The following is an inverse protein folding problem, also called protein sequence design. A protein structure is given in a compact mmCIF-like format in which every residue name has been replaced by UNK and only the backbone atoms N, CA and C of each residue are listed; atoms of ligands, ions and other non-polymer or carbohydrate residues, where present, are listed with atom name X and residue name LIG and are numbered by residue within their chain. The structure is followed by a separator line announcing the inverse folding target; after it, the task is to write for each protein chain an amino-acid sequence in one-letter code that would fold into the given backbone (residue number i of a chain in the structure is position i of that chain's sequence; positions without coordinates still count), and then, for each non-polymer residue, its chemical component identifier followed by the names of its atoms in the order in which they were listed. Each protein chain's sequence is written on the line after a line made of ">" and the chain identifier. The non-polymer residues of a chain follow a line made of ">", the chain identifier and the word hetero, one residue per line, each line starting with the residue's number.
data_IF_719351287690
#
_entry.id   IF_719351287690
#
_cell.length_a   1.000
_cell.length_b   1.000
_cell.length_c   1.000
_cell.angle_alpha   90.00
_cell.angle_beta   90.00
_cell.angle_gamma   90.00
#
_symmetry.space_group_name_H-M   'P 1'
#
loop_
_entity.id
_entity.type
_entity.pdbx_description
1 polymer ?
#
# COMPACT_ATOMS: atom_id res chain seq x y z
N UNK A 1 39.53 12.78 -2.35
CA UNK A 1 38.51 12.05 -1.83
C UNK A 1 37.54 12.29 -1.83
N UNK A 2 36.38 12.03 -2.50
CA UNK A 2 35.07 11.92 -2.02
C UNK A 2 34.38 10.56 -2.22
N UNK A 3 34.11 10.01 -0.78
CA UNK A 3 33.92 9.01 -0.14
C UNK A 3 32.54 8.51 0.77
N UNK A 4 32.06 9.63 1.73
CA UNK A 4 31.47 10.01 3.00
C UNK A 4 29.65 10.46 2.77
N UNK A 5 29.19 10.76 1.42
CA UNK A 5 28.11 11.69 1.82
C UNK A 5 26.69 10.13 1.20
N UNK A 6 27.51 9.12 0.46
CA UNK A 6 26.54 8.23 -0.04
C UNK A 6 25.68 7.39 0.87
N UNK A 7 26.33 7.56 2.19
CA UNK A 7 26.13 6.07 3.51
C UNK A 7 24.54 7.04 4.48
N UNK A 8 24.44 8.24 4.52
CA UNK A 8 23.43 8.67 5.50
C UNK A 8 22.08 8.67 4.59
N UNK A 9 21.38 8.93 3.80
CA UNK A 9 20.34 8.45 2.89
C UNK A 9 20.08 7.10 2.86
N UNK A 10 20.67 5.65 3.39
CA UNK A 10 20.37 4.31 2.91
C UNK A 10 19.35 4.29 4.28
N UNK A 11 19.76 4.21 5.34
CA UNK A 11 19.43 4.44 6.91
C UNK A 11 17.90 4.79 7.13
N UNK A 12 17.93 5.97 6.56
CA UNK A 12 16.51 6.98 6.67
C UNK A 12 15.38 6.51 6.35
N UNK A 13 15.52 5.67 4.85
CA UNK A 13 14.42 5.20 4.28
C UNK A 13 13.86 3.93 4.36
N UNK A 14 14.94 3.24 5.32
CA UNK A 14 14.61 1.85 5.46
C UNK A 14 14.12 1.82 6.75
N UNK A 15 13.99 2.39 7.95
CA UNK A 15 13.77 3.11 9.37
C UNK A 15 12.49 3.35 8.82
N UNK A 16 12.07 4.39 8.10
CA UNK A 16 10.72 4.80 7.62
C UNK A 16 9.81 3.76 7.80
N UNK A 17 10.08 2.44 6.74
CA UNK A 17 9.34 1.27 6.05
C UNK A 17 9.29 0.66 7.73
N UNK A 18 9.90 0.13 8.12
CA UNK A 18 10.63 -0.72 9.13
C UNK A 18 9.13 -0.02 10.39
N UNK A 19 9.43 1.38 10.85
CA UNK A 19 8.42 2.05 11.48
C UNK A 19 6.96 1.78 10.97
N UNK A 20 6.91 1.95 9.87
CA UNK A 20 5.33 1.97 9.04
C UNK A 20 5.36 0.30 9.42
N UNK A 21 5.63 -0.37 9.11
CA UNK A 21 5.49 -1.92 8.86
C UNK A 21 5.22 -2.06 10.33
N UNK A 22 5.50 -1.52 11.34
CA UNK A 22 5.48 -2.15 13.13
C UNK A 22 4.17 -1.19 13.33
N UNK A 23 3.89 -0.19 13.01
CA UNK A 23 2.59 0.55 13.16
C UNK A 23 1.43 -0.30 12.47
N UNK A 24 2.06 -0.55 11.90
CA UNK A 24 0.67 -1.58 10.59
C UNK A 24 0.16 -2.76 11.28
N UNK A 25 1.83 -3.49 11.84
CA UNK A 25 1.61 -4.86 12.53
C UNK A 25 0.42 -4.33 13.87
N UNK A 26 0.84 -3.51 14.98
CA UNK A 26 0.05 -2.73 16.01
C UNK A 26 -1.37 -3.27 15.81
N UNK A 27 -1.83 -2.48 14.20
CA UNK A 27 -3.19 -1.97 13.77
C UNK A 27 -3.71 -2.96 13.07
N UNK A 28 -3.52 -4.08 12.55
CA UNK A 28 -3.77 -5.35 11.96
C UNK A 28 -5.36 -6.19 12.66
N UNK A 29 -6.53 -6.18 11.81
CA UNK A 29 -7.29 -6.64 12.17
C UNK A 29 -7.32 -8.56 11.56
N UNK A 30 -6.76 -8.27 10.54
CA UNK A 30 -7.05 -9.67 9.75
C UNK A 30 -5.51 -10.27 10.08
N UNK A 31 -5.12 -11.61 9.83
CA UNK A 31 -3.65 -12.44 9.68
C UNK A 31 -3.19 -12.14 8.30
N UNK A 32 -3.87 -11.95 7.60
CA UNK A 32 -3.59 -11.38 5.89
C UNK A 32 -2.31 -9.53 6.30
N UNK A 33 -3.50 -9.12 6.96
CA UNK A 33 -2.85 -7.33 7.16
C UNK A 33 -1.52 -7.79 8.31
N UNK A 34 -1.43 -8.72 9.20
CA UNK A 34 -0.44 -9.12 10.02
C UNK A 34 0.83 -9.64 9.25
N UNK A 35 0.59 -10.46 8.16
CA UNK A 35 1.85 -10.96 7.38
C UNK A 35 2.33 -10.18 6.67
N UNK A 36 1.16 -9.22 5.93
CA UNK A 36 1.65 -8.02 5.30
C UNK A 36 2.75 -6.99 6.05
N UNK A 37 2.27 -6.96 6.98
CA UNK A 37 2.89 -5.95 7.74
C UNK A 37 4.73 -6.29 8.40
N UNK A 38 4.22 -7.66 8.58
CA UNK A 38 5.77 -8.39 8.89
C UNK A 38 6.53 -8.57 7.54
N UNK A 39 6.04 -8.71 6.30
CA UNK A 39 6.41 -8.62 5.29
C UNK A 39 7.56 -7.39 5.07
N UNK A 40 7.21 -6.01 5.50
CA UNK A 40 7.54 -5.24 5.59
C UNK A 40 8.47 -4.56 6.63
N UNK A 41 8.24 -5.15 7.81
CA UNK A 41 9.31 -4.91 9.01
C UNK A 41 10.69 -5.73 8.41
N UNK A 42 10.07 -6.88 7.37
CA UNK A 42 11.35 -7.76 7.10
C UNK A 42 11.95 -7.37 6.15
N UNK A 43 11.83 -6.20 5.63
CA UNK A 43 12.77 -4.88 4.34
C UNK A 43 12.25 -5.61 3.28
N UNK A 44 11.51 -6.51 2.31
CA UNK A 44 10.97 -6.70 1.27
C UNK A 44 11.32 -5.84 0.31
N UNK A 45 9.70 -4.89 0.45
CA UNK A 45 10.21 -3.58 -0.68
C UNK A 45 11.05 -3.13 -0.46
N UNK A 46 11.57 -2.73 0.89
CA UNK A 46 13.12 -2.23 0.69
C UNK A 46 14.30 -2.37 -0.11
N UNK A 47 14.20 -3.96 -0.88
CA UNK A 47 15.26 -4.66 -1.43
C UNK A 47 15.09 -4.06 -2.47
N UNK A 48 13.21 -4.31 -2.96
CA UNK A 48 13.08 -3.63 -4.59
C UNK A 48 13.27 -2.10 -4.71
N UNK A 49 12.96 -1.23 -3.76
CA UNK A 49 13.29 0.18 -4.44
C UNK A 49 15.27 0.53 -4.25
N UNK A 50 16.00 -0.17 -3.49
CA UNK A 50 17.16 -0.31 -3.42
C UNK A 50 17.99 -0.85 -4.63
N UNK A 51 17.18 -2.09 -5.38
CA UNK A 51 17.37 -2.23 -6.66
C UNK A 51 17.74 -1.48 -7.47
N UNK A 52 16.38 -0.44 -7.42
CA UNK A 52 15.79 0.28 -8.45
C UNK A 52 16.57 1.24 -8.44
N UNK A 53 16.89 2.32 -7.40
CA UNK A 53 18.16 2.96 -6.83
C UNK A 53 20.02 2.96 -7.51
N UNK A 54 19.76 1.33 -7.48
CA UNK A 54 21.18 0.96 -7.66
C UNK A 54 21.42 0.57 -9.18
N UNK A 55 20.30 0.57 -9.76
CA UNK A 55 19.59 0.28 -11.85
C UNK A 55 19.61 1.96 -11.73
N UNK A 56 19.11 3.04 -11.61
CA UNK A 56 19.29 4.10 -11.49
C UNK A 56 20.91 4.55 -11.82
N UNK A 57 20.92 4.61 -10.45
CA UNK A 57 22.89 4.82 -10.10
C UNK A 57 23.73 4.47 -11.53
N UNK A 58 23.32 3.30 -12.09
CA UNK A 58 24.34 2.20 -12.85
C UNK A 58 23.83 3.33 -13.83
N UNK A 59 22.92 3.42 -14.91
CA UNK A 59 22.72 4.03 -15.87
C UNK A 59 22.72 5.57 -15.75
N UNK A 60 22.64 6.48 -14.45
CA UNK A 60 23.14 7.69 -15.13
C UNK A 60 24.83 7.37 -14.84
N UNK A 61 25.75 6.92 -14.54
CA UNK A 61 27.12 6.99 -14.72
C UNK A 61 27.81 6.63 -15.71
N UNK A 62 26.58 5.00 -16.40
CA UNK A 62 27.29 5.03 -18.21
C UNK A 62 26.76 5.66 -19.29
N UNK A 63 25.55 6.58 -18.75
CA UNK A 63 25.07 8.04 -19.79
C UNK A 63 26.29 8.93 -19.78
N UNK A 64 26.48 9.19 -18.54
CA UNK A 64 27.63 10.34 -18.42
C UNK A 64 28.91 9.77 -19.35
N UNK A 65 29.00 8.87 -18.57
CA UNK A 65 30.59 8.33 -19.39
C UNK A 65 30.84 8.15 -20.88
N UNK A 66 28.92 7.95 -21.53
CA UNK A 66 28.96 8.17 -22.66
C UNK A 66 29.25 9.33 -23.49
N UNK A 67 28.80 10.51 -22.45
CA UNK A 67 28.72 12.07 -22.83
C UNK A 67 29.61 12.83 -22.83
N UNK A 68 31.09 12.63 -21.58
CA UNK A 68 32.20 12.64 -21.27
C UNK A 68 33.34 11.76 -22.39
N UNK A 69 33.17 11.29 -23.02
CA UNK A 69 34.03 10.12 -23.58
C UNK A 69 33.68 9.40 -24.95
N UNK A 70 32.70 9.78 -25.78
CA UNK A 70 31.71 9.08 -26.89
C UNK A 70 32.86 9.25 -27.97
N UNK A 71 33.31 10.59 -27.83
CA UNK A 71 33.70 10.96 -29.55
C UNK A 71 35.13 9.91 -30.08
N UNK A 72 35.44 9.26 -29.11
CA UNK A 72 36.77 8.76 -29.92
C UNK A 72 36.88 7.45 -30.02
N UNK A 73 35.65 6.11 -29.66
CA UNK A 73 35.58 5.01 -29.84
C UNK A 73 33.98 4.87 -30.56
N UNK A 74 33.83 4.81 -31.88
CA UNK A 74 32.13 4.45 -32.48
C UNK A 74 31.58 3.28 -32.08
N UNK A 75 32.30 2.09 -32.21
CA UNK A 75 31.95 0.81 -32.24
C UNK A 75 31.31 0.08 -30.70
N UNK A 76 32.35 -0.01 -29.76
CA UNK A 76 31.74 0.45 -28.30
C UNK A 76 31.45 1.40 -27.98
N UNK A 77 30.88 2.32 -28.33
CA UNK A 77 30.19 3.23 -27.65
C UNK A 77 28.61 2.81 -27.77
N UNK A 78 28.50 2.29 -29.26
CA UNK A 78 26.78 2.03 -29.73
C UNK A 78 26.26 0.78 -28.66
N UNK A 79 27.01 -0.07 -28.70
CA UNK A 79 26.76 -1.31 -27.82
C UNK A 79 26.32 -0.95 -26.10
N UNK A 80 27.49 0.19 -25.46
CA UNK A 80 26.99 0.34 -24.37
C UNK A 80 25.81 1.44 -23.86
N UNK A 81 25.74 2.06 -25.12
CA UNK A 81 24.40 2.77 -25.47
C UNK A 81 23.07 2.17 -25.35
N UNK A 82 22.96 0.90 -26.32
CA UNK A 82 22.28 0.08 -26.14
C UNK A 82 21.46 -0.43 -25.11
N UNK A 83 22.51 -1.39 -24.24
CA UNK A 83 22.96 -1.61 -22.56
C UNK A 83 21.92 -0.58 -21.86
N UNK A 84 22.40 0.91 -21.76
CA UNK A 84 21.91 1.83 -21.08
C UNK A 84 20.29 1.61 -21.48
N UNK A 85 19.81 1.82 -22.29
CA UNK A 85 18.52 1.86 -22.82
C UNK A 85 17.64 0.70 -22.73
N UNK A 86 18.07 -0.64 -22.85
CA UNK A 86 17.34 -1.77 -22.20
C UNK A 86 17.45 -2.07 -20.82
N UNK A 87 18.10 -1.29 -20.04
CA UNK A 87 18.23 -1.60 -18.57
C UNK A 87 16.81 -0.44 -17.83
N UNK A 88 17.11 1.24 -18.18
CA UNK A 88 15.90 1.85 -18.35
C UNK A 88 14.78 1.48 -18.87
N UNK A 89 14.68 0.41 -19.92
CA UNK A 89 13.15 -0.19 -20.26
C UNK A 89 12.84 -0.80 -19.43
N UNK A 90 13.90 -2.08 -19.08
CA UNK A 90 13.53 -2.67 -17.80
C UNK A 90 13.14 -2.33 -16.46
N UNK A 91 13.33 -1.38 -16.22
CA UNK A 91 13.24 -0.28 -15.16
C UNK A 91 11.95 -0.18 -14.89
N UNK A 92 11.65 0.86 -16.08
CA UNK A 92 10.78 1.33 -15.94
C UNK A 92 9.17 -0.27 -16.23
N UNK A 93 9.55 -1.16 -16.75
CA UNK A 93 8.49 -2.49 -16.89
C UNK A 93 8.49 -2.85 -15.19
N UNK A 94 9.35 -3.02 -15.05
CA UNK A 94 9.41 -3.22 -13.41
C UNK A 94 8.56 -2.42 -12.24
N UNK A 95 8.47 -0.93 -12.33
CA UNK A 95 8.19 -0.19 -11.99
C UNK A 95 6.60 -0.34 -12.41
N UNK A 96 6.33 -0.22 -13.71
CA UNK A 96 4.64 0.00 -13.47
C UNK A 96 4.23 -1.59 -13.29
N UNK A 97 4.97 -2.80 -13.57
CA UNK A 97 4.39 -3.95 -12.93
C UNK A 97 4.11 -3.52 -11.11
N UNK A 98 4.95 -3.17 -10.60
CA UNK A 98 4.60 -2.56 -9.21
C UNK A 98 3.44 -1.96 -8.95
N UNK A 99 3.37 -0.77 -9.77
CA UNK A 99 1.98 -0.14 -9.75
C UNK A 99 0.37 -0.56 -10.34
N UNK A 100 0.69 -1.65 -11.03
CA UNK A 100 -0.26 -3.01 -11.55
C UNK A 100 -0.82 -3.70 -10.50
N UNK A 101 0.17 -3.85 -9.20
CA UNK A 101 -0.82 -4.73 -8.46
C UNK A 101 -2.01 -4.56 -8.11
N UNK A 102 -2.63 -3.62 -8.39
CA UNK A 102 -4.56 -3.83 -8.62
C UNK A 102 -4.43 -2.80 -6.76
N UNK A 103 -3.46 -2.43 -6.31
CA UNK A 103 -3.97 -1.43 -4.88
C UNK A 103 -3.72 -2.44 -4.17
N UNK A 104 -3.71 -3.97 -3.92
CA UNK A 104 -4.16 -5.08 -3.46
C UNK A 104 -3.42 -4.58 -1.92
N UNK A 105 -2.53 -4.18 -1.95
CA UNK A 105 -1.54 -3.86 -0.82
C UNK A 105 -2.32 -2.92 0.06
N UNK A 106 -2.89 -1.54 -0.54
CA UNK A 106 -3.54 -0.76 -0.03
C UNK A 106 -4.50 -0.76 0.72
N UNK A 107 -5.58 -1.63 0.07
CA UNK A 107 -7.12 -2.43 0.04
C UNK A 107 -6.93 -3.47 1.09
N UNK A 108 -6.22 -4.12 1.23
CA UNK A 108 -5.22 -4.85 2.37
C UNK A 108 -5.23 -4.18 3.89
N UNK A 109 -4.54 -3.04 3.49
CA UNK A 109 -4.01 -2.10 4.70
C UNK A 109 -4.88 -1.40 5.41
N UNK A 110 -5.75 -0.87 4.31
CA UNK A 110 -6.68 0.56 4.85
C UNK A 110 -8.34 -0.50 5.01
N UNK A 111 -8.49 -1.64 4.42
CA UNK A 111 -9.49 -2.30 4.14
C UNK A 111 -10.83 -1.68 2.86
N UNK A 112 -11.98 -2.36 3.22
CA UNK A 112 -13.05 -2.25 2.13
C UNK A 112 -14.29 -1.44 3.07
N UNK A 113 -14.56 -0.13 3.06
CA UNK A 113 -15.62 0.41 3.61
C UNK A 113 -17.09 0.08 2.59
N UNK A 114 -17.91 -0.67 3.54
CA UNK A 114 -19.34 -1.22 2.71
C UNK A 114 -20.37 -0.76 3.21
N UNK A 115 -21.55 -0.16 2.72
CA UNK A 115 -22.98 0.24 3.03
C UNK A 115 -23.85 -0.48 2.29
N UNK A 116 -24.80 -0.60 3.02
CA UNK A 116 -26.29 -1.55 3.11
C UNK A 116 -26.91 -0.70 3.13
N UNK A 117 -27.59 -0.10 1.89
CA UNK A 117 -28.85 0.34 1.28
C UNK A 117 -29.55 -0.83 1.09
N UNK A 118 -31.16 0.13 1.69
CA UNK A 118 -32.70 -0.98 1.17
C UNK A 118 -33.60 -0.18 2.24
N UNK A 119 -34.60 -0.53 1.72
CA UNK A 119 -36.08 -0.25 2.37
C UNK A 119 -35.66 -0.22 3.85
N UNK A 120 -37.02 0.53 4.24
CA UNK A 120 -37.33 -0.07 5.68
C UNK A 120 -37.78 -1.60 5.93
N UNK A 121 -37.25 -1.48 6.94
CA UNK A 121 -37.89 -3.77 7.07
C UNK A 121 -37.25 -4.45 5.90
N UNK A 122 -36.25 -3.95 5.02
CA UNK A 122 -36.00 -4.88 4.05
C UNK A 122 -34.78 -5.88 5.24
N UNK A 123 -34.76 -6.13 6.07
CA UNK A 123 -33.72 -7.26 6.68
C UNK A 123 -32.36 -6.59 6.86
N UNK A 124 -32.27 -5.37 6.38
CA UNK A 124 -30.57 -4.73 6.94
C UNK A 124 -29.95 -5.17 7.76
N UNK A 125 -30.36 -5.20 8.97
CA UNK A 125 -30.05 -4.92 10.42
C UNK A 125 -29.69 -6.95 10.84
N UNK A 126 -30.96 -7.35 10.10
CA UNK A 126 -30.70 -8.77 10.47
C UNK A 126 -29.43 -9.45 9.66
N UNK A 127 -28.96 -8.85 8.17
CA UNK A 127 -28.17 -9.19 6.99
C UNK A 127 -26.71 -9.00 8.03
N UNK A 128 -26.77 -8.06 8.07
CA UNK A 128 -25.39 -7.24 8.76
C UNK A 128 -25.48 -8.36 10.54
N UNK A 129 -26.42 -8.99 11.09
CA UNK A 129 -26.42 -9.32 12.39
C UNK A 129 -25.56 -10.38 11.62
N UNK A 130 -26.13 -11.58 10.70
CA UNK A 130 -25.68 -12.97 10.62
C UNK A 130 -24.12 -12.55 9.59
N UNK A 131 -23.20 -11.27 9.25
CA UNK A 131 -22.61 -11.25 8.90
C UNK A 131 -21.50 -10.92 10.03
N UNK A 132 -21.89 -10.46 11.02
CA UNK A 132 -21.23 -10.21 12.54
C UNK A 132 -20.85 -11.44 13.02
N UNK A 133 -21.84 -12.44 13.06
CA UNK A 133 -22.03 -13.37 13.75
C UNK A 133 -20.84 -14.84 12.89
N UNK A 134 -20.49 -15.05 11.82
CA UNK A 134 -20.06 -15.56 11.32
C UNK A 134 -17.88 -15.08 10.71
N UNK A 135 -17.79 -13.59 10.65
CA UNK A 135 -16.10 -13.21 10.84
C UNK A 135 -15.91 -11.98 11.31
N UNK A 136 -16.81 -11.59 12.66
CA UNK A 136 -16.33 -10.90 13.29
C UNK A 136 -14.94 -11.05 13.84
N UNK A 137 -13.65 -10.47 13.61
CA UNK A 137 -12.57 -10.47 14.20
C UNK A 137 -12.72 -9.88 15.88
N UNK A 138 -12.60 -9.99 16.96
CA UNK A 138 -13.18 -9.63 17.94
C UNK A 138 -12.06 -8.54 18.53
N UNK A 139 -12.92 -7.03 18.23
CA UNK A 139 -12.35 -6.22 18.70
C UNK A 139 -13.27 -5.09 19.42
N UNK A 140 -12.82 -4.45 20.70
CA UNK A 140 -13.34 -4.10 21.79
C UNK A 140 -14.42 -2.47 21.21
N UNK A 141 -15.56 -3.08 22.57
CA UNK A 141 -16.61 -1.76 22.32
C UNK A 141 -15.78 -0.37 22.83
N UNK A 142 -15.23 0.11 22.12
CA UNK A 142 -14.80 2.05 22.53
C UNK A 142 -16.23 2.80 22.38
N UNK A 143 -16.84 2.00 23.80
CA UNK A 143 -18.07 3.05 23.84
C UNK A 143 -17.41 4.95 24.26
N UNK A 144 -18.25 5.39 23.21
CA UNK A 144 -17.99 6.77 23.35
C UNK A 144 -17.89 7.80 22.40
N UNK A 145 -18.89 8.22 21.48
CA UNK A 145 -19.30 9.17 21.14
C UNK A 145 -20.82 8.72 20.58
N UNK A 146 -21.83 10.07 20.77
CA UNK A 146 -23.09 9.69 20.81
C UNK A 146 -23.69 10.27 19.65
N UNK A 147 -24.14 9.23 18.76
CA UNK A 147 -25.47 8.91 17.72
C UNK A 147 -25.62 8.65 16.31
N UNK A 148 -24.52 7.48 16.16
CA UNK A 148 -23.41 7.51 14.86
C UNK A 148 -23.32 5.94 14.18
N UNK A 149 -23.93 6.54 12.92
CA UNK A 149 -23.85 4.83 12.13
C UNK A 149 -23.19 3.71 12.90
N UNK A 150 -24.03 2.59 12.90
CA UNK A 150 -23.54 1.14 13.27
C UNK A 150 -22.33 0.46 12.13
N UNK A 151 -21.28 0.54 12.72
CA UNK A 151 -20.01 0.12 11.97
C UNK A 151 -20.26 -1.47 12.73
N UNK A 152 -19.47 -1.96 11.68
CA UNK A 152 -19.02 -3.53 11.81
C UNK A 152 -18.12 -4.18 11.19
N UNK A 153 -16.71 -4.03 11.53
CA UNK A 153 -15.92 -4.49 11.37
C UNK A 153 -15.87 -6.19 11.21
N UNK A 154 -15.76 -6.84 10.11
CA UNK A 154 -15.41 -7.83 9.57
C UNK A 154 -14.18 -8.28 9.09
N UNK A 155 -13.90 -9.25 9.20
CA UNK A 155 -12.82 -10.27 8.13
C UNK A 155 -13.31 -11.17 6.81
N UNK A 156 -13.31 -10.57 5.75
CA UNK A 156 -13.61 -11.18 4.69
C UNK A 156 -12.74 -12.18 3.57
N UNK A 157 -12.36 -13.34 3.83
CA UNK A 157 -11.53 -13.94 3.19
C UNK A 157 -10.25 -13.41 3.28
N UNK A 158 -9.82 -12.65 4.84
CA UNK A 158 -8.48 -12.09 4.74
C UNK A 158 -8.45 -10.77 4.72
N UNK A 159 -9.34 -10.21 4.20
CA UNK A 159 -9.48 -8.50 3.80
C UNK A 159 -10.30 -7.96 4.87
N UNK A 160 -9.84 -6.86 5.68
CA UNK A 160 -10.84 -6.11 6.73
C UNK A 160 -11.90 -5.47 5.89
N UNK A 161 -13.08 -5.44 6.59
CA UNK A 161 -14.22 -5.14 5.93
C UNK A 161 -15.04 -4.23 7.33
N UNK A 162 -15.64 -2.72 6.70
CA UNK A 162 -16.44 -2.22 7.37
C UNK A 162 -17.57 -1.72 6.93
N UNK A 163 -18.11 -2.70 7.36
CA UNK A 163 -19.66 -2.64 7.14
C UNK A 163 -20.89 -1.24 8.03
N UNK A 164 -21.30 -0.11 7.13
CA UNK A 164 -21.74 0.64 7.76
C UNK A 164 -23.65 -0.10 7.44
N UNK A 165 -24.98 0.20 8.43
CA UNK A 165 -26.25 0.28 8.65
C UNK A 165 -25.87 1.58 8.41
N UNK A 166 -26.69 1.93 7.07
CA UNK A 166 -27.55 3.06 6.00
C UNK A 166 -29.11 3.23 7.12
N UNK A 167 -29.35 2.92 8.20
CA UNK A 167 -30.45 2.89 8.67
C UNK A 167 -30.39 4.71 9.80
N UNK A 168 -29.30 5.14 9.91
CA UNK A 168 -29.09 6.39 10.41
C UNK A 168 -28.97 7.51 8.87
N UNK A 169 -28.45 7.16 7.78
CA UNK A 169 -28.32 8.51 6.71
C UNK A 169 -29.88 9.15 6.34
N UNK A 170 -31.01 8.39 6.69
CA UNK A 170 -32.08 9.02 6.36
C UNK A 170 -32.82 9.43 7.39
N UNK A 171 -32.42 11.31 8.19
CA UNK A 171 -33.48 11.58 8.88
C UNK A 171 -33.26 13.13 9.43
N UNK A 172 -32.23 13.54 8.63
CA UNK A 172 -31.90 15.04 9.19
C UNK A 172 -32.99 16.09 8.52
N UNK A 173 -34.10 15.63 7.73
CA UNK A 173 -35.28 16.60 6.90
C UNK A 173 -36.31 16.43 7.60
N UNK A 174 -36.56 16.71 8.87
CA UNK A 174 -38.02 16.59 9.55
C UNK A 174 -38.12 17.33 11.00
N UNK A 175 -37.56 18.15 10.24
CA UNK A 175 -37.80 19.64 11.17
C UNK A 175 -38.72 20.60 10.87
N UNK A 176 -39.71 19.75 10.72
CA UNK A 176 -41.25 20.41 10.32
C UNK A 176 -41.67 21.78 11.91
N UNK A 177 -41.69 22.83 11.85
CA UNK A 177 -42.34 23.95 12.74
C UNK A 177 -43.92 23.85 12.15
#
# INVERSE_FOLDING_TARGET
>A
MPQVDMCLHHHDTAMNHQVEGLADLLHSETEAQRSQALAQISGTIGQVYDDWRRSIMQCLAHSEALIDFGEDEDDVTDDAYIAVIQSVRALKASIQRHLQDGRRGEILRHGVHVAILGSPNAGKSSLLNLLAQRDAAIVSPIAGTTRDIVQVPLNLAGYPVVLHDTAGIRDTSDGSI
#
